data_IF_608962500504
#
_entry.id   IF_608962500504
#
_cell.length_a   1.000
_cell.length_b   1.000
_cell.length_c   1.000
_cell.angle_alpha   90.00
_cell.angle_beta   90.00
_cell.angle_gamma   90.00
#
_symmetry.space_group_name_H-M   'P 1'
#
loop_
_entity.id
_entity.type
_entity.pdbx_description
1 polymer ?
#
# COMPACT_ATOMS: atom_id res chain seq x y z
N UNK A 1 20.44 -11.73 -2.53
CA UNK A 1 19.91 -10.18 -3.35
C UNK A 1 19.00 -10.13 -2.34
N UNK A 2 17.86 -10.59 -2.39
CA UNK A 2 16.43 -10.14 -2.38
C UNK A 2 16.77 -9.05 -0.58
N UNK A 3 17.22 -9.44 0.00
CA UNK A 3 17.73 -9.11 1.77
C UNK A 3 18.19 -7.50 1.44
N UNK A 4 19.33 -7.29 0.22
CA UNK A 4 19.29 -5.55 0.54
C UNK A 4 18.30 -4.64 0.63
N UNK A 5 17.56 -5.50 -0.40
CA UNK A 5 16.19 -4.36 -1.05
C UNK A 5 14.85 -4.43 0.17
N UNK A 6 15.01 -5.67 0.84
CA UNK A 6 14.03 -5.44 2.02
C UNK A 6 14.40 -4.48 3.19
N UNK A 7 15.66 -4.29 3.38
CA UNK A 7 16.46 -3.51 4.23
C UNK A 7 16.35 -2.18 3.95
N UNK A 8 16.55 -1.88 2.81
CA UNK A 8 16.41 -0.48 2.30
C UNK A 8 14.39 -0.27 2.07
N UNK A 9 13.71 -1.10 2.11
CA UNK A 9 12.05 -0.99 2.00
C UNK A 9 11.74 -0.46 3.66
N UNK A 10 12.25 -1.68 4.12
CA UNK A 10 12.31 -1.22 5.60
C UNK A 10 12.62 0.45 6.05
N UNK A 11 13.42 0.34 5.51
CA UNK A 11 14.13 2.16 5.39
C UNK A 11 13.17 2.81 5.44
N UNK A 12 12.29 3.17 4.49
CA UNK A 12 11.29 3.63 3.70
C UNK A 12 9.78 3.33 4.47
N UNK A 13 9.56 2.49 5.20
CA UNK A 13 8.69 2.56 5.91
C UNK A 13 8.55 3.78 6.85
N UNK A 14 6.84 3.54 7.40
CA UNK A 14 6.62 4.39 8.59
C UNK A 14 6.35 3.43 10.09
N UNK A 15 7.00 4.07 11.11
CA UNK A 15 6.70 3.02 11.90
C UNK A 15 5.58 1.92 12.26
N UNK A 16 4.31 2.68 12.36
CA UNK A 16 3.45 2.01 11.80
C UNK A 16 2.81 1.13 10.07
N UNK A 17 4.36 1.14 9.74
CA UNK A 17 3.81 0.90 8.34
C UNK A 17 3.93 -0.95 7.85
N UNK A 18 3.34 -1.08 7.11
CA UNK A 18 2.87 -2.41 6.69
C UNK A 18 3.40 -2.75 5.27
N UNK A 19 4.66 -3.63 5.60
CA UNK A 19 5.25 -4.31 4.15
C UNK A 19 4.13 -5.46 3.67
N UNK A 20 3.75 -5.02 1.93
CA UNK A 20 3.57 -6.23 1.63
C UNK A 20 4.00 -7.03 1.13
N UNK A 21 4.37 -8.24 0.63
CA UNK A 21 5.48 -8.64 -0.08
C UNK A 21 4.32 -9.92 -1.06
N UNK A 22 4.22 -9.88 -2.38
CA UNK A 22 3.85 -11.48 -2.85
C UNK A 22 5.14 -12.22 -3.27
N UNK A 23 3.90 -13.39 -3.44
CA UNK A 23 5.72 -14.72 -3.37
C UNK A 23 4.87 -15.79 -3.82
N UNK A 24 5.44 -16.61 -4.59
CA UNK A 24 4.75 -18.24 -4.95
C UNK A 24 5.49 -18.80 -3.65
N UNK A 25 5.22 -20.22 -3.94
CA UNK A 25 5.30 -21.57 -2.98
C UNK A 25 6.37 -21.74 -2.87
N UNK A 26 7.57 -21.56 -3.99
CA UNK A 26 8.60 -21.59 -4.03
C UNK A 26 9.72 -20.77 -3.46
N UNK A 27 9.47 -19.54 -3.14
CA UNK A 27 10.58 -18.77 -2.68
C UNK A 27 9.38 -18.43 -1.29
N UNK A 28 8.21 -18.78 -1.13
CA UNK A 28 7.79 -18.59 0.44
C UNK A 28 8.50 -18.58 1.99
N UNK A 29 9.27 -19.65 2.02
CA UNK A 29 9.95 -20.12 3.23
C UNK A 29 11.04 -19.68 3.52
N UNK A 30 12.00 -19.16 1.89
CA UNK A 30 13.03 -18.37 1.94
C UNK A 30 12.83 -17.10 2.56
N UNK A 31 11.54 -16.42 1.74
CA UNK A 31 11.22 -14.82 1.96
C UNK A 31 11.10 -14.62 3.63
N UNK A 32 9.91 -15.88 4.62
CA UNK A 32 10.13 -15.69 5.86
C UNK A 32 10.92 -15.85 6.68
N UNK A 33 12.09 -16.88 6.22
CA UNK A 33 13.65 -16.61 6.24
C UNK A 33 14.48 -15.33 6.82
N UNK A 34 13.94 -14.93 5.46
CA UNK A 34 14.82 -13.39 5.29
C UNK A 34 14.05 -12.30 5.85
N UNK A 35 12.58 -12.43 6.38
CA UNK A 35 11.91 -11.29 7.13
C UNK A 35 12.24 -11.73 8.93
N UNK A 36 12.33 -12.79 9.26
CA UNK A 36 12.61 -13.52 10.57
C UNK A 36 13.79 -12.83 10.98
N UNK A 37 14.94 -13.01 10.18
CA UNK A 37 16.64 -12.10 10.21
C UNK A 37 16.37 -10.93 9.99
N UNK A 38 15.77 -9.88 9.77
CA UNK A 38 15.21 -8.52 9.91
C UNK A 38 14.30 -8.49 11.16
N UNK A 39 13.86 -9.13 11.61
CA UNK A 39 13.30 -8.98 13.14
C UNK A 39 11.68 -8.25 12.60
N UNK A 40 11.24 -9.02 11.26
CA UNK A 40 9.99 -8.26 11.43
C UNK A 40 8.75 -9.35 11.79
N UNK A 41 7.94 -8.32 12.04
CA UNK A 41 6.40 -8.93 12.58
C UNK A 41 5.82 -9.64 11.96
N UNK A 42 5.72 -11.11 11.67
CA UNK A 42 4.37 -11.16 10.98
C UNK A 42 3.16 -11.11 11.55
N UNK A 43 1.83 -10.44 10.42
CA UNK A 43 0.56 -10.11 10.70
C UNK A 43 -0.74 -10.95 10.01
N UNK A 44 0.04 -11.35 8.95
CA UNK A 44 -0.88 -12.23 8.20
C UNK A 44 0.06 -13.06 6.75
N UNK A 45 -0.58 -14.24 6.76
CA UNK A 45 -1.02 -14.41 4.76
C UNK A 45 -2.24 -14.55 4.22
N UNK A 46 -2.37 -14.15 2.84
CA UNK A 46 -3.23 -14.19 2.27
C UNK A 46 -3.14 -15.18 0.99
N UNK A 47 -4.22 -15.95 0.21
CA UNK A 47 -3.64 -16.72 -0.76
C UNK A 47 -4.54 -15.69 -1.53
N UNK A 48 -3.63 -15.36 -2.96
CA UNK A 48 -3.97 -14.68 -4.04
C UNK A 48 -4.45 -15.73 -5.17
N UNK A 49 -5.81 -16.13 -5.42
CA UNK A 49 -5.74 -17.05 -6.29
C UNK A 49 -5.31 -15.94 -8.33
N UNK A 50 -4.79 -17.03 -8.68
CA UNK A 50 -4.24 -16.55 -10.02
C UNK A 50 -4.87 -17.25 -11.11
N UNK A 51 -5.38 -16.34 -12.07
CA UNK A 51 -6.09 -17.31 -13.44
C UNK A 51 -6.77 -18.51 -12.88
N UNK A 52 -7.86 -17.91 -12.25
CA UNK A 52 -9.38 -18.85 -12.13
C UNK A 52 -9.83 -19.59 -13.29
N UNK A 53 -9.60 -19.18 -14.51
CA UNK A 53 -9.94 -19.64 -15.39
C UNK A 53 -9.03 -21.69 -16.37
N UNK A 54 -8.20 -21.48 -14.87
CA UNK A 54 -7.94 -23.07 -15.12
C UNK A 54 -6.41 -23.69 -16.27
N UNK A 55 -5.14 -22.36 -16.51
CA UNK A 55 -4.31 -23.03 -17.35
C UNK A 55 -2.99 -22.84 -17.01
N UNK A 56 -2.73 -23.67 -16.13
CA UNK A 56 -1.63 -24.59 -16.47
C UNK A 56 -1.13 -25.79 -15.34
N UNK A 57 -1.12 -26.91 -15.93
CA UNK A 57 -1.48 -28.47 -14.76
C UNK A 57 -0.07 -28.46 -14.34
N UNK A 58 0.31 -28.52 -13.29
CA UNK A 58 1.21 -29.46 -12.57
C UNK A 58 0.09 -30.69 -12.66
N UNK A 59 1.60 -32.33 -12.80
CA UNK A 59 0.83 -33.68 -12.88
C UNK A 59 -0.05 -33.83 -11.92
N UNK A 60 -0.25 -33.05 -10.66
CA UNK A 60 -1.31 -33.42 -9.44
C UNK A 60 -1.64 -32.03 -8.69
N UNK A 61 -1.46 -31.06 -9.14
CA UNK A 61 -2.41 -29.87 -8.33
C UNK A 61 -2.35 -28.82 -9.22
N UNK A 62 -3.07 -27.99 -8.87
CA UNK A 62 -3.62 -26.59 -9.95
C UNK A 62 -2.60 -25.51 -9.09
N UNK A 63 -1.27 -24.95 -9.67
CA UNK A 63 -0.66 -24.29 -9.13
C UNK A 63 -0.99 -22.88 -9.92
N UNK A 64 -1.93 -22.46 -8.99
CA UNK A 64 -3.06 -21.25 -9.62
C UNK A 64 -3.41 -19.95 -8.44
N UNK A 65 -2.60 -19.83 -7.72
CA UNK A 65 -2.15 -19.40 -6.68
C UNK A 65 -0.65 -18.73 -6.20
N UNK A 66 -0.50 -17.18 -5.57
CA UNK A 66 0.72 -16.49 -5.03
C UNK A 66 0.25 -16.48 -3.76
N UNK A 67 0.96 -15.94 -2.81
CA UNK A 67 0.61 -15.45 -1.39
C UNK A 67 1.10 -13.73 -1.17
N UNK A 68 0.04 -13.61 -0.59
CA UNK A 68 0.39 -12.34 0.30
C UNK A 68 0.57 -11.96 1.59
N UNK A 69 2.32 -11.87 2.07
CA UNK A 69 3.01 -11.77 2.91
C UNK A 69 2.46 -10.44 3.84
N UNK A 70 1.91 -9.99 4.71
CA UNK A 70 1.90 -8.92 5.59
C UNK A 70 3.13 -8.80 6.96
N UNK A 71 3.93 -7.79 6.85
CA UNK A 71 4.59 -7.63 8.00
C UNK A 71 4.64 -6.26 8.20
N UNK A 72 5.32 -6.07 9.68
CA UNK A 72 5.40 -4.45 9.89
C UNK A 72 6.51 -4.54 10.98
N UNK A 73 7.43 -3.40 11.44
CA UNK A 73 8.52 -3.15 12.55
C UNK A 73 7.60 -2.31 13.84
N UNK A 74 6.28 -1.95 13.45
CA UNK A 74 5.73 -1.53 14.47
C UNK A 74 4.38 -1.97 15.11
N UNK A 75 3.33 -0.71 15.01
CA UNK A 75 1.82 -1.69 15.52
C UNK A 75 0.43 -1.24 14.50
N UNK A 76 0.74 -1.26 13.61
CA UNK A 76 -0.17 -0.74 12.54
C UNK A 76 -1.63 -1.78 12.85
N UNK A 77 -2.43 -1.02 12.71
CA UNK A 77 -4.26 -1.44 12.79
C UNK A 77 -4.78 -1.74 11.75
N UNK A 78 -4.76 -3.07 10.54
CA UNK A 78 -4.86 -3.27 9.54
C UNK A 78 -6.96 -4.02 9.46
N UNK A 79 -7.50 -3.16 8.86
CA UNK A 79 -8.68 -3.80 8.69
C UNK A 79 -8.60 -3.51 7.05
N UNK A 80 -9.05 -5.25 6.85
CA UNK A 80 -9.14 -5.97 5.27
C UNK A 80 -10.39 -6.03 5.15
N UNK A 81 -11.05 -6.40 4.24
CA UNK A 81 -12.40 -6.65 3.86
C UNK A 81 -12.86 -6.36 2.65
N UNK A 82 -13.64 -7.58 1.88
CA UNK A 82 -14.38 -7.15 0.69
C UNK A 82 -15.57 -6.06 0.42
N UNK A 83 -16.04 -5.33 1.35
CA UNK A 83 -17.17 -4.39 2.11
C UNK A 83 -18.30 -5.23 1.53
N UNK A 84 -18.39 -6.26 1.79
CA UNK A 84 -19.71 -6.66 1.57
C UNK A 84 -20.84 -6.21 2.92
N UNK A 85 -21.72 -6.45 1.88
CA UNK A 85 -23.18 -5.50 2.69
C UNK A 85 -22.82 -4.10 3.61
N UNK A 86 -21.56 -3.40 3.02
CA UNK A 86 -20.91 -2.39 3.04
C UNK A 86 -20.38 -2.18 4.59
N UNK A 87 -19.67 -3.35 5.28
CA UNK A 87 -19.37 -3.50 6.10
C UNK A 87 -18.06 -2.91 6.90
N UNK A 88 -17.54 -2.55 5.73
CA UNK A 88 -16.43 -1.35 6.26
C UNK A 88 -16.83 -0.30 5.87
N UNK A 89 -17.09 0.35 5.17
CA UNK A 89 -17.55 1.73 4.89
C UNK A 89 -19.11 2.28 5.72
N UNK A 90 -20.10 1.27 6.16
CA UNK A 90 -20.76 2.00 6.71
C UNK A 90 -20.66 1.34 8.19
N UNK A 91 -20.03 0.66 8.94
CA UNK A 91 -19.67 0.23 9.80
C UNK A 91 -18.57 -0.05 10.54
N UNK A 92 -17.49 -0.61 10.47
CA UNK A 92 -16.29 -0.56 10.71
C UNK A 92 -15.38 0.56 10.61
N UNK A 93 -15.14 1.49 9.42
CA UNK A 93 -14.67 2.93 9.26
C UNK A 93 -14.97 3.82 10.14
N UNK A 94 -16.29 3.82 9.86
CA UNK A 94 -17.41 4.91 11.09
C UNK A 94 -16.66 4.69 12.51
N UNK A 95 -17.10 3.01 13.28
CA UNK A 95 -16.02 2.96 14.28
C UNK A 95 -14.67 3.14 15.21
N UNK A 96 -13.55 2.68 13.98
CA UNK A 96 -12.60 3.14 14.05
C UNK A 96 -12.34 5.02 14.09
N UNK A 97 -13.17 5.47 13.36
CA UNK A 97 -13.07 6.98 13.82
C UNK A 97 -13.59 7.48 14.75
N UNK A 98 -14.48 7.01 14.89
CA UNK A 98 -14.93 7.43 16.40
C UNK A 98 -13.97 7.14 17.93
N UNK A 99 -13.56 6.04 17.58
CA UNK A 99 -12.29 5.64 18.43
C UNK A 99 -10.81 6.49 18.51
N UNK A 100 -10.52 6.91 17.08
CA UNK A 100 -9.46 7.66 17.15
C UNK A 100 -9.87 9.33 17.66
N UNK A 101 -11.21 9.79 16.84
CA UNK A 101 -11.22 11.21 17.58
C UNK A 101 -12.02 11.15 19.05
N UNK A 102 -12.25 9.63 19.50
CA UNK A 102 -13.47 10.10 20.63
C UNK A 102 -15.33 10.58 20.01
N UNK A 103 -15.78 9.81 20.72
CA UNK A 103 -17.18 9.70 21.38
C UNK A 103 -18.09 9.71 22.03
N UNK A 104 -19.13 10.56 22.45
CA UNK A 104 -20.23 10.57 23.07
C UNK A 104 -21.13 9.18 23.43
N UNK A 105 -21.21 8.51 24.38
CA UNK A 105 -22.24 7.12 24.52
C UNK A 105 -22.65 7.68 25.87
N UNK A 106 -23.99 8.20 25.42
CA UNK A 106 -25.13 9.17 26.34
C UNK A 106 -24.24 9.63 27.19
N UNK A 107 -24.66 9.93 28.59
CA UNK A 107 -23.53 10.67 29.51
C UNK A 107 -22.19 10.85 29.26
N UNK A 108 -21.36 10.57 29.20
CA UNK A 108 -19.99 10.05 28.83
C UNK A 108 -19.76 10.16 27.53
N UNK A 109 -18.41 11.23 27.80
CA UNK A 109 -17.87 11.54 26.76
C UNK A 109 -16.32 10.86 26.42
N UNK A 110 -16.26 9.62 25.78
CA UNK A 110 -14.81 9.18 25.97
C UNK A 110 -14.27 9.59 24.82
N UNK A 111 -12.90 10.49 25.64
CA UNK A 111 -12.22 10.70 24.93
C UNK A 111 -10.87 9.64 23.78
N UNK A 112 -11.13 10.13 22.28
CA UNK A 112 -10.61 9.51 21.29
C UNK A 112 -8.77 9.43 22.18
N UNK A 113 -8.36 8.01 21.28
CA UNK A 113 -7.48 7.51 21.56
C UNK A 113 -6.01 8.04 20.77
N UNK A 114 -6.51 9.05 19.72
CA UNK A 114 -5.85 9.59 18.65
C UNK A 114 -4.94 8.54 17.80
N UNK A 115 -4.31 9.09 17.14
CA UNK A 115 -4.24 8.06 15.40
C UNK A 115 -4.11 8.76 14.36
N UNK A 116 -3.90 7.53 13.30
CA UNK A 116 -3.41 8.51 11.66
C UNK A 116 -4.77 6.96 10.67
N UNK A 117 -5.94 8.03 10.94
CA UNK A 117 -6.49 7.18 9.73
C UNK A 117 -6.62 7.10 7.96
N UNK A 118 -5.86 5.88 7.12
CA UNK A 118 -6.39 6.43 6.13
C UNK A 118 -7.01 5.27 5.30
N UNK A 119 -8.07 5.89 4.65
CA UNK A 119 -9.65 5.14 3.95
C UNK A 119 -8.81 4.72 2.64
N UNK A 120 -8.34 3.53 2.22
CA UNK A 120 -8.29 3.72 0.70
C UNK A 120 -9.18 2.81 0.09
N UNK A 121 -9.67 2.84 -1.09
CA UNK A 121 -10.80 2.56 -1.70
C UNK A 121 -9.79 1.97 -2.80
N UNK A 122 -10.08 0.51 -3.21
CA UNK A 122 -9.50 -0.12 -4.88
C UNK A 122 -10.44 -0.17 -5.75
N UNK A 123 -9.84 0.01 -6.74
CA UNK A 123 -11.05 -0.18 -7.77
C UNK A 123 -9.92 -1.17 -8.95
N UNK A 124 -10.41 -1.79 -9.18
CA UNK A 124 -10.11 -2.27 -10.65
C UNK A 124 -9.93 -1.76 -11.82
N UNK A 125 -8.55 -1.79 -12.75
CA UNK A 125 -8.23 -0.87 -13.81
C UNK A 125 -8.47 -2.11 -14.87
N UNK A 126 -8.23 -1.54 -16.47
CA UNK A 126 -8.75 -2.91 -17.46
C UNK A 126 -7.04 -2.71 -17.51
N UNK A 127 -6.57 -4.38 -18.22
CA UNK A 127 -5.60 -4.44 -18.31
C UNK A 127 -5.05 -4.62 -19.44
N UNK A 128 -6.13 -4.05 -19.79
CA UNK A 128 -5.58 -3.59 -21.90
C UNK A 128 -4.54 -2.59 -21.46
N UNK A 129 -3.52 -2.38 -22.35
CA UNK A 129 -2.31 -1.10 -22.48
C UNK A 129 -2.67 -0.63 -23.58
N UNK A 130 -3.86 0.30 -23.72
CA UNK A 130 -4.30 1.73 -24.16
C UNK A 130 -3.74 2.37 -23.23
N UNK A 131 -3.48 3.71 -23.89
CA UNK A 131 -2.98 4.60 -22.79
C UNK A 131 -3.79 5.80 -21.98
N UNK A 132 -5.36 5.35 -22.18
CA UNK A 132 -6.35 5.68 -21.52
C UNK A 132 -5.92 5.14 -20.00
N UNK A 133 -5.91 3.93 -19.84
CA UNK A 133 -5.72 2.67 -19.20
C UNK A 133 -4.16 3.17 -17.90
N UNK A 134 -3.33 3.39 -18.77
CA UNK A 134 -2.28 3.74 -18.48
C UNK A 134 -2.45 5.20 -17.78
N UNK A 135 -2.85 6.17 -18.46
CA UNK A 135 -3.40 7.16 -17.39
C UNK A 135 -3.62 7.01 -15.98
N UNK A 136 -5.25 6.21 -16.62
CA UNK A 136 -6.17 5.60 -15.13
C UNK A 136 -4.97 5.23 -14.01
N UNK A 137 -4.33 4.29 -14.25
CA UNK A 137 -4.07 3.22 -13.55
C UNK A 137 -2.14 4.58 -12.51
N UNK A 138 -1.99 5.62 -13.76
CA UNK A 138 -0.81 6.44 -13.10
C UNK A 138 -2.07 7.10 -12.06
N UNK A 139 -3.22 8.33 -12.56
CA UNK A 139 -3.63 8.84 -11.73
C UNK A 139 -4.12 8.38 -10.44
N UNK A 140 -4.85 6.84 -10.66
CA UNK A 140 -4.99 6.43 -9.15
C UNK A 140 -3.90 5.78 -8.43
N UNK A 141 -2.66 5.37 -8.92
CA UNK A 141 -1.30 5.45 -8.32
C UNK A 141 -0.26 6.95 -8.01
N UNK A 142 -1.09 7.88 -8.22
CA UNK A 142 -0.34 9.36 -8.19
C UNK A 142 -0.42 9.84 -6.62
N UNK A 143 -1.75 9.14 -6.00
CA UNK A 143 -1.96 9.49 -4.80
C UNK A 143 -1.09 8.90 -3.74
N UNK A 144 -0.60 7.73 -4.12
CA UNK A 144 0.17 6.64 -3.02
C UNK A 144 1.87 6.97 -3.97
N UNK A 145 2.15 7.60 -5.24
CA UNK A 145 3.25 8.02 -5.12
C UNK A 145 3.63 9.28 -4.77
N UNK A 146 2.69 10.50 -4.90
CA UNK A 146 2.78 11.55 -4.27
C UNK A 146 3.00 11.76 -3.18
N UNK A 147 2.49 11.08 -2.11
CA UNK A 147 2.62 10.99 -0.73
C UNK A 147 4.21 9.79 0.28
N UNK A 148 4.65 9.44 -1.15
CA UNK A 148 5.95 9.28 -1.02
C UNK A 148 6.96 10.04 -1.37
N UNK A 149 7.17 10.27 -2.38
CA UNK A 149 7.85 11.35 -2.82
C UNK A 149 8.01 12.85 -2.36
N UNK A 150 6.91 12.74 -1.95
CA UNK A 150 6.85 14.48 -0.92
C UNK A 150 7.54 14.04 0.65
N UNK A 151 7.52 13.01 0.93
CA UNK A 151 7.95 12.46 2.31
C UNK A 151 9.52 12.44 1.94
N UNK A 152 10.02 11.99 0.86
CA UNK A 152 11.58 12.16 0.58
C UNK A 152 12.07 13.47 0.48
N UNK A 153 11.71 14.07 -0.59
CA UNK A 153 11.70 15.75 -0.77
C UNK A 153 11.62 16.29 0.77
N UNK A 154 10.79 16.08 1.83
CA UNK A 154 11.18 16.77 3.23
C UNK A 154 11.87 16.10 4.08
N UNK A 155 12.15 15.00 4.20
CA UNK A 155 12.80 14.17 5.35
C UNK A 155 14.64 14.41 4.94
N UNK A 156 14.79 13.90 3.44
CA UNK A 156 16.18 13.56 2.95
C UNK A 156 16.74 15.18 2.34
N UNK A 157 15.90 16.18 1.84
CA UNK A 157 16.45 17.27 1.21
C UNK A 157 15.75 18.68 1.98
N UNK A 158 15.11 18.80 2.65
CA UNK A 158 14.53 19.80 3.74
C UNK A 158 13.88 20.68 3.02
N UNK A 159 13.35 19.89 1.36
CA UNK A 159 12.49 20.81 0.84
C UNK A 159 10.90 21.13 1.21
N UNK A 160 10.41 21.66 2.04
CA UNK A 160 8.88 21.96 2.28
C UNK A 160 8.23 22.92 1.52
N UNK A 161 7.29 22.92 1.41
CA UNK A 161 6.11 23.42 0.11
C UNK A 161 5.56 25.06 0.73
N UNK A 162 5.72 26.15 0.47
CA UNK A 162 4.78 26.91 0.67
C UNK A 162 3.11 26.99 0.18
N UNK A 163 2.75 27.19 0.65
CA UNK A 163 1.12 27.18 0.17
C UNK A 163 0.35 26.06 -0.91
N UNK A 164 1.10 24.78 -0.75
CA UNK A 164 0.27 23.68 -0.86
C UNK A 164 0.36 22.81 -2.46
N UNK A 165 1.15 23.93 -3.01
CA UNK A 165 1.62 23.34 -4.25
C UNK A 165 3.13 22.86 -4.78
N UNK A 166 2.91 21.54 -5.01
CA UNK A 166 4.16 20.77 -5.11
C UNK A 166 4.07 20.64 -6.89
N UNK A 167 5.22 22.14 -7.92
CA UNK A 167 5.34 21.20 -9.22
C UNK A 167 6.47 20.81 -9.34
N UNK A 168 6.09 18.94 -9.50
CA UNK A 168 7.17 18.03 -9.25
C UNK A 168 7.08 18.06 -10.82
N UNK A 169 8.52 18.38 -11.55
CA UNK A 169 9.19 18.67 -12.50
C UNK A 169 9.88 16.92 -12.93
N UNK A 170 9.57 15.68 -13.19
CA UNK A 170 10.12 14.72 -13.19
C UNK A 170 10.60 14.31 -14.63
N UNK A 171 12.08 15.09 -15.15
CA UNK A 171 11.93 14.77 -16.30
C UNK A 171 13.17 13.89 -16.65
N UNK A 172 12.86 12.99 -17.88
CA UNK A 172 14.28 12.86 -18.78
C UNK A 172 13.54 12.67 -20.45
N UNK A 173 14.07 12.54 -21.41
CA UNK A 173 15.45 13.53 -22.41
C UNK A 173 14.80 13.98 -23.49
N UNK A 174 15.42 14.82 -24.03
CA UNK A 174 15.80 16.39 -23.85
C UNK A 174 15.79 17.06 -24.77
N UNK A 175 15.53 18.75 -24.79
CA UNK A 175 15.21 19.70 -25.66
C UNK A 175 15.23 20.15 -26.76
N UNK A 176 14.22 20.77 -27.29
CA UNK A 176 14.17 21.74 -28.09
C UNK A 176 13.14 22.35 -28.10
N UNK A 177 13.51 24.45 -29.10
CA UNK A 177 12.77 25.70 -28.55
C UNK A 177 11.58 25.70 -29.39
N UNK A 178 10.99 26.71 -29.49
CA UNK A 178 9.90 27.25 -30.24
C UNK A 178 8.70 26.42 -29.75
N UNK A 179 7.25 26.83 -28.89
CA UNK A 179 7.15 28.25 -29.12
C UNK A 179 6.83 28.77 -28.22
N UNK A 180 6.97 30.40 -27.92
CA UNK A 180 7.03 31.21 -26.72
C UNK A 180 6.52 32.52 -27.76
N UNK A 181 5.23 33.23 -27.48
CA UNK A 181 4.36 34.24 -27.67
C UNK A 181 3.47 34.63 -27.06
#
# INVERSE_FOLDING_TARGET
MMFSRLCIARNLLKQDGVQIVTIDDYELFGLLGLLENLNARFLGRVCICIKPEGRRQSKYMMEAHEYALFVTWGNPVILCTNNENNICTEVCYPRIKKVINGYQNGSSDIKGFGGNLKYFRTDFADAEPTDKNKKKLTEQAMEMLCMKVIRVLKDTHGISTENGKLAIWLSGEHINKEDVV
#
